data_IF_568460162211
#
_entry.id   IF_568460162211
#
_cell.length_a   1.000
_cell.length_b   1.000
_cell.length_c   1.000
_cell.angle_alpha   90.00
_cell.angle_beta   90.00
_cell.angle_gamma   90.00
#
_symmetry.space_group_name_H-M   'P 1'
#
loop_
_entity.id
_entity.type
_entity.pdbx_description
1 polymer ?
#
# COMPACT_ATOMS: atom_id res chain seq x y z
N UNK A 1 19.23 -17.60 -22.42
CA UNK A 1 18.15 -16.89 -21.97
C UNK A 1 16.97 -17.05 -21.23
N UNK A 2 16.51 -17.17 -19.70
CA UNK A 2 15.49 -17.69 -19.05
C UNK A 2 14.14 -17.28 -20.01
N UNK A 3 13.41 -18.21 -19.98
CA UNK A 3 12.00 -18.59 -20.93
C UNK A 3 10.63 -18.02 -19.90
N UNK A 4 10.03 -17.11 -20.74
CA UNK A 4 8.66 -17.10 -20.06
C UNK A 4 7.89 -18.20 -19.34
N UNK A 5 7.95 -19.01 -20.18
CA UNK A 5 7.84 -20.46 -19.04
C UNK A 5 8.44 -21.05 -17.85
N UNK A 6 10.17 -20.85 -17.60
CA UNK A 6 10.48 -21.29 -16.80
C UNK A 6 10.13 -20.13 -15.73
N UNK A 7 10.45 -18.97 -16.09
CA UNK A 7 9.66 -18.34 -14.76
C UNK A 7 8.59 -18.58 -14.08
N UNK A 8 7.39 -18.96 -14.57
CA UNK A 8 6.03 -18.90 -14.51
C UNK A 8 5.84 -20.37 -13.88
N UNK A 9 7.17 -21.36 -14.42
CA UNK A 9 7.36 -23.04 -13.20
C UNK A 9 7.85 -22.54 -12.34
N UNK A 10 8.71 -21.82 -11.98
CA UNK A 10 9.92 -21.42 -10.82
C UNK A 10 8.51 -20.70 -9.96
N UNK A 11 7.62 -19.65 -10.28
CA UNK A 11 7.02 -19.02 -9.46
C UNK A 11 5.98 -19.89 -9.07
N UNK A 12 5.49 -20.72 -9.85
CA UNK A 12 4.30 -21.80 -9.00
C UNK A 12 5.08 -22.59 -8.28
N UNK A 13 6.22 -23.19 -8.27
CA UNK A 13 7.24 -24.16 -7.63
C UNK A 13 6.96 -23.66 -6.24
N UNK A 14 7.52 -22.03 -6.21
CA UNK A 14 7.70 -21.59 -4.96
C UNK A 14 6.17 -21.19 -4.14
N UNK A 15 5.36 -20.86 -5.10
CA UNK A 15 3.77 -20.76 -4.47
C UNK A 15 3.36 -22.05 -3.54
N UNK A 16 3.63 -23.43 -4.27
CA UNK A 16 2.94 -24.77 -3.84
C UNK A 16 4.54 -24.65 -2.33
N UNK A 17 5.51 -24.52 -2.28
CA UNK A 17 6.29 -24.47 -1.28
C UNK A 17 5.55 -23.78 -0.38
N UNK A 18 5.26 -22.17 -0.45
CA UNK A 18 4.80 -21.52 0.17
C UNK A 18 3.09 -21.43 0.98
N UNK A 19 2.33 -22.30 -0.07
CA UNK A 19 1.23 -23.21 0.67
C UNK A 19 1.14 -23.91 1.21
N UNK A 20 1.95 -24.82 1.52
CA UNK A 20 2.83 -25.50 2.21
C UNK A 20 0.99 -26.75 2.06
N UNK A 21 0.64 -27.08 3.75
CA UNK A 21 -0.47 -27.99 4.16
C UNK A 21 -1.70 -27.10 3.38
N UNK A 22 -1.80 -25.83 3.48
CA UNK A 22 -2.77 -25.41 3.62
C UNK A 22 -3.70 -25.46 1.57
N UNK A 23 -5.31 -25.65 2.17
CA UNK A 23 -5.79 -25.51 0.81
C UNK A 23 -5.90 -24.50 -0.04
N UNK A 24 -5.81 -24.61 -1.50
CA UNK A 24 -5.28 -23.86 -2.60
C UNK A 24 -6.16 -22.53 -2.51
N UNK A 25 -7.56 -23.16 -1.96
CA UNK A 25 -8.95 -21.59 -1.62
C UNK A 25 -8.64 -20.81 -0.47
N UNK A 26 -7.51 -21.09 0.14
CA UNK A 26 -7.25 -20.40 1.69
C UNK A 26 -6.58 -19.53 1.02
N UNK A 27 -5.65 -20.49 0.47
CA UNK A 27 -4.26 -19.72 -0.29
C UNK A 27 -4.47 -18.18 -1.42
N UNK A 28 -5.46 -19.03 -1.73
CA UNK A 28 -5.71 -17.72 -2.71
C UNK A 28 -6.23 -16.48 -2.28
N UNK A 29 -7.32 -16.64 -1.62
CA UNK A 29 -7.67 -15.50 -0.78
C UNK A 29 -6.54 -14.26 0.11
N UNK A 30 -5.51 -14.95 0.59
CA UNK A 30 -5.04 -14.53 1.45
C UNK A 30 -3.62 -13.95 0.56
N UNK A 31 -3.17 -14.73 -0.74
CA UNK A 31 -2.08 -14.39 -1.68
C UNK A 31 -2.58 -13.27 -2.44
N UNK A 32 -3.89 -13.24 -2.95
CA UNK A 32 -4.74 -12.14 -3.39
C UNK A 32 -4.94 -10.99 -2.79
N UNK A 33 -5.18 -11.01 -1.13
CA UNK A 33 -4.68 -9.47 -0.79
C UNK A 33 -3.55 -9.08 -0.59
N UNK A 34 -2.47 -9.81 -0.26
CA UNK A 34 -0.97 -9.40 -0.06
C UNK A 34 -0.52 -8.69 -1.65
N UNK A 35 -1.29 -9.64 -2.70
CA UNK A 35 -0.95 -8.75 -4.27
C UNK A 35 -1.55 -8.02 -4.68
N UNK A 36 -2.72 -7.78 -4.10
CA UNK A 36 -3.55 -6.45 -4.25
C UNK A 36 -3.14 -5.11 -3.74
N UNK A 37 -2.83 -5.71 -2.06
CA UNK A 37 -1.70 -4.60 -1.24
C UNK A 37 -0.10 -3.84 -1.97
N UNK A 38 0.15 -4.99 -2.45
CA UNK A 38 1.59 -4.65 -2.50
C UNK A 38 1.90 -4.03 -4.13
N UNK A 39 0.68 -4.47 -5.16
CA UNK A 39 0.32 -3.47 -6.10
C UNK A 39 -0.19 -1.78 -5.95
N UNK A 40 -1.20 -1.68 -5.03
CA UNK A 40 -1.54 -0.54 -4.63
C UNK A 40 -0.47 0.50 -4.32
N UNK A 41 0.56 -0.27 -2.95
CA UNK A 41 1.52 -0.22 -2.45
C UNK A 41 2.38 0.53 -3.32
N UNK A 42 2.58 -0.06 -4.12
CA UNK A 42 3.82 0.30 -5.39
C UNK A 42 3.17 1.24 -6.42
N UNK A 43 1.72 1.34 -7.01
CA UNK A 43 1.89 2.97 -7.42
C UNK A 43 1.35 4.16 -6.85
N UNK A 44 1.21 3.86 -5.17
CA UNK A 44 1.02 4.94 -4.52
C UNK A 44 2.52 5.42 -4.25
N UNK A 45 3.40 4.56 -3.97
CA UNK A 45 5.00 5.03 -3.89
C UNK A 45 5.58 5.82 -5.31
N UNK A 46 5.25 5.24 -6.67
CA UNK A 46 5.80 5.41 -7.72
C UNK A 46 5.05 6.60 -7.61
N UNK A 47 3.44 7.04 -7.75
CA UNK A 47 2.88 8.50 -7.71
C UNK A 47 3.65 9.57 -6.38
N UNK A 48 3.90 9.30 -5.47
CA UNK A 48 4.70 10.33 -4.47
C UNK A 48 5.46 10.52 -5.52
N UNK A 49 7.09 9.49 -5.48
CA UNK A 49 8.10 9.69 -6.35
C UNK A 49 7.79 10.94 -7.82
N UNK A 50 6.79 10.64 -7.93
CA UNK A 50 6.75 11.72 -9.68
C UNK A 50 5.67 12.82 -9.11
N UNK A 51 5.32 12.76 -8.09
CA UNK A 51 4.14 14.04 -7.79
C UNK A 51 5.62 15.16 -7.23
N UNK A 52 6.37 14.55 -6.13
CA UNK A 52 7.19 15.22 -6.18
C UNK A 52 8.60 15.49 -6.18
N UNK A 53 9.08 15.04 -7.51
CA UNK A 53 10.36 14.51 -8.02
C UNK A 53 11.54 13.95 -7.70
N UNK A 54 11.14 13.02 -6.36
CA UNK A 54 11.95 12.16 -5.14
C UNK A 54 12.73 10.77 -6.56
N UNK A 55 13.17 11.02 -7.19
CA UNK A 55 13.95 9.70 -8.20
C UNK A 55 15.16 9.21 -7.78
N UNK A 56 15.88 9.69 -6.99
CA UNK A 56 17.04 8.97 -6.22
C UNK A 56 16.47 8.45 -4.95
N UNK A 57 15.37 8.60 -4.50
CA UNK A 57 14.84 7.95 -3.24
C UNK A 57 15.13 6.94 -3.13
N UNK A 58 15.55 5.87 -2.29
CA UNK A 58 15.73 4.40 -2.07
C UNK A 58 13.98 4.39 -1.55
N UNK A 59 13.76 3.26 -1.68
CA UNK A 59 11.73 2.68 -1.37
C UNK A 59 11.93 2.95 0.14
N UNK A 60 12.79 2.85 0.90
CA UNK A 60 12.59 2.86 2.48
C UNK A 60 12.42 4.61 2.35
N UNK A 61 13.12 5.22 2.07
CA UNK A 61 13.24 6.40 2.20
C UNK A 61 12.17 7.20 2.11
N UNK A 62 11.80 6.92 0.75
CA UNK A 62 10.45 6.92 -0.01
C UNK A 62 9.07 6.68 0.74
N UNK A 63 9.43 5.39 1.73
CA UNK A 63 8.20 5.23 2.24
C UNK A 63 8.14 5.53 4.01
N UNK A 64 9.04 6.15 4.12
CA UNK A 64 9.06 7.20 5.44
C UNK A 64 8.44 8.37 5.49
N UNK A 65 8.74 9.35 4.06
CA UNK A 65 8.40 10.21 3.78
C UNK A 65 6.63 10.07 3.44
N UNK A 66 5.90 9.58 2.61
CA UNK A 66 5.20 9.55 2.47
C UNK A 66 4.17 9.44 3.88
N UNK A 67 4.87 8.31 4.60
CA UNK A 67 4.31 7.94 6.52
C UNK A 67 4.18 9.37 6.99
N UNK A 68 5.22 10.27 6.85
CA UNK A 68 5.37 11.47 7.20
C UNK A 68 4.23 12.49 6.93
N UNK A 69 4.29 12.51 5.68
CA UNK A 69 3.27 13.19 4.55
C UNK A 69 1.80 12.60 5.12
N UNK A 70 1.38 11.19 5.38
CA UNK A 70 -0.18 10.93 5.47
C UNK A 70 -0.31 11.22 6.54
N UNK A 71 0.41 11.53 8.37
CA UNK A 71 0.94 11.81 9.09
C UNK A 71 0.26 12.99 9.24
N UNK A 72 1.10 13.67 8.16
CA UNK A 72 0.49 15.59 8.67
C UNK A 72 -1.02 15.93 7.84
N UNK A 73 -1.55 15.19 6.81
CA UNK A 73 -2.93 15.23 6.49
C UNK A 73 -3.51 14.87 7.01
N UNK A 74 -3.68 13.82 7.77
CA UNK A 74 -4.68 13.14 9.06
C UNK A 74 -4.58 13.75 10.41
N UNK A 75 -3.53 15.09 10.44
CA UNK A 75 -3.98 15.50 11.65
C UNK A 75 -4.67 16.98 11.53
N UNK A 76 -4.16 17.56 9.90
CA UNK A 76 -5.15 18.84 9.41
C UNK A 76 -6.51 18.55 8.67
N UNK A 77 -6.81 16.85 8.49
CA UNK A 77 -8.45 16.57 8.79
C UNK A 77 -9.30 16.41 10.13
N UNK A 78 -8.41 15.91 11.38
CA UNK A 78 -9.19 15.54 12.58
C UNK A 78 -8.92 17.20 12.74
N UNK A 79 -8.12 18.42 12.90
CA UNK A 79 -8.68 19.75 12.97
C UNK A 79 -9.33 20.09 12.50
N UNK A 80 -9.55 19.92 11.03
CA UNK A 80 -11.13 20.40 10.35
C UNK A 80 -12.09 19.96 10.88
N UNK A 81 -12.09 18.37 11.25
CA UNK A 81 -13.38 17.46 11.72
C UNK A 81 -13.66 18.68 12.87
N UNK A 82 -13.06 18.70 13.96
CA UNK A 82 -13.13 18.78 15.54
C UNK A 82 -13.57 20.47 15.20
N UNK A 83 -13.04 21.50 14.31
CA UNK A 83 -13.43 22.51 14.17
C UNK A 83 -14.97 22.91 13.18
N UNK A 84 -15.19 21.84 12.62
CA UNK A 84 -16.46 21.44 12.13
C UNK A 84 -17.71 21.33 12.72
N UNK A 85 -16.90 20.45 14.10
CA UNK A 85 -17.82 20.05 15.13
C UNK A 85 -18.39 21.46 16.17
N UNK A 86 -17.41 21.92 16.73
CA UNK A 86 -17.43 23.22 17.23
C UNK A 86 -18.35 24.22 16.62
N UNK A 87 -17.99 24.90 15.59
CA UNK A 87 -18.92 25.57 14.57
C UNK A 87 -20.58 25.08 14.69
N UNK A 88 -20.65 23.97 14.61
CA UNK A 88 -22.17 22.60 14.59
C UNK A 88 -22.45 23.01 15.87
N UNK A 89 -21.49 22.88 16.77
CA UNK A 89 -22.47 22.79 18.22
C UNK A 89 -23.08 24.69 18.65
N UNK A 90 -22.09 25.69 18.00
CA UNK A 90 -22.12 26.75 18.37
C UNK A 90 -23.73 27.19 17.94
N UNK A 91 -24.18 26.93 16.49
CA UNK A 91 -25.10 27.14 15.51
C UNK A 91 -26.28 26.44 16.08
N UNK A 92 -26.43 24.93 16.69
CA UNK A 92 -27.74 24.70 17.35
C UNK A 92 -27.97 25.13 19.02
N UNK A 93 -26.90 25.72 19.71
CA UNK A 93 -27.45 26.16 20.85
C UNK A 93 -27.73 27.70 20.91
#
# INVERSE_FOLDING_TARGET
MITSDEIKKRLWDGANELRGSMNASQYMDYMLGLMFYKFLRDKTLDQVRATEMLHDLTEAELLEHYEKLYNEYQRKLDKLKNLKQAYLNEMFV
#
